data_IF_733933563560
#
_entry.id   IF_733933563560
#
_cell.length_a   1.000
_cell.length_b   1.000
_cell.length_c   1.000
_cell.angle_alpha   90.00
_cell.angle_beta   90.00
_cell.angle_gamma   90.00
#
_symmetry.space_group_name_H-M   'P 1'
#
loop_
_entity.id
_entity.type
_entity.pdbx_description
1 polymer ?
#
# COMPACT_ATOMS: atom_id res chain seq x y z
N UNK A 1 -29.97 -77.08 25.29
CA UNK A 1 -29.65 -75.80 24.35
C UNK A 1 -28.67 -74.93 26.23
N UNK A 2 -27.77 -75.11 26.25
CA UNK A 2 -26.77 -74.53 26.82
C UNK A 2 -26.83 -74.56 28.93
N UNK A 3 -26.26 -75.19 29.24
CA UNK A 3 -26.16 -75.61 30.18
C UNK A 3 -25.54 -74.73 31.55
N UNK A 4 -25.61 -75.01 32.67
CA UNK A 4 -25.49 -74.31 34.17
C UNK A 4 -23.85 -74.80 35.21
N UNK A 5 -23.70 -73.87 35.41
CA UNK A 5 -22.62 -74.39 37.24
C UNK A 5 -21.33 -74.82 37.17
N UNK A 6 -20.54 -74.11 37.50
CA UNK A 6 -19.92 -74.74 38.90
C UNK A 6 -18.85 -73.72 39.05
N UNK A 7 -18.86 -73.46 40.02
CA UNK A 7 -17.53 -72.28 40.45
C UNK A 7 -16.69 -73.56 41.43
N UNK A 8 -15.12 -74.00 40.79
CA UNK A 8 -14.42 -74.34 41.91
C UNK A 8 -13.36 -73.62 42.60
N UNK A 9 -12.89 -73.68 44.41
CA UNK A 9 -11.78 -72.41 44.85
C UNK A 9 -10.44 -73.60 44.61
N UNK A 10 -9.58 -73.03 44.31
CA UNK A 10 -8.71 -73.23 44.26
C UNK A 10 -7.26 -72.33 45.17
N UNK A 11 -6.47 -73.37 46.22
CA UNK A 11 -5.48 -72.31 46.96
C UNK A 11 -4.58 -71.75 47.08
N UNK A 12 -3.99 -70.86 47.88
CA UNK A 12 -3.32 -70.03 47.86
C UNK A 12 -2.18 -70.19 47.82
N UNK A 13 -0.91 -70.00 47.05
CA UNK A 13 0.69 -69.69 47.96
C UNK A 13 0.92 -68.61 47.69
N UNK A 14 1.54 -67.70 49.18
CA UNK A 14 2.22 -66.48 49.06
C UNK A 14 3.70 -66.81 48.79
N UNK A 15 4.42 -66.62 47.33
CA UNK A 15 5.39 -66.37 47.59
C UNK A 15 5.96 -64.82 47.59
N UNK A 16 7.64 -64.93 48.45
CA UNK A 16 7.85 -63.97 48.68
C UNK A 16 8.05 -63.13 47.60
N UNK A 17 7.77 -61.52 47.72
CA UNK A 17 8.31 -60.74 46.74
C UNK A 17 9.58 -60.23 46.66
N UNK A 18 10.00 -60.71 45.26
CA UNK A 18 11.53 -60.31 45.11
C UNK A 18 11.23 -58.69 44.39
N UNK A 19 11.80 -57.22 45.09
CA UNK A 19 11.46 -56.49 44.59
C UNK A 19 12.70 -55.96 43.60
N UNK A 20 12.42 -56.53 42.37
CA UNK A 20 13.32 -55.91 41.56
C UNK A 20 13.37 -54.69 40.84
N UNK A 21 14.54 -53.46 41.55
CA UNK A 21 14.81 -52.38 41.07
C UNK A 21 14.99 -52.20 39.58
N UNK A 22 14.07 -51.51 39.28
CA UNK A 22 14.23 -51.35 37.50
C UNK A 22 14.67 -49.88 37.95
N UNK A 23 16.21 -50.33 37.45
CA UNK A 23 16.93 -48.75 36.97
C UNK A 23 16.32 -48.23 35.67
N UNK A 24 15.94 -47.07 35.80
CA UNK A 24 15.21 -46.49 34.62
C UNK A 24 16.05 -45.73 34.38
N UNK A 25 16.95 -45.92 33.43
CA UNK A 25 17.87 -45.27 32.64
C UNK A 25 16.84 -43.96 31.93
N UNK A 26 17.10 -42.94 32.85
CA UNK A 26 16.66 -41.77 31.60
C UNK A 26 17.68 -41.09 30.50
N UNK A 27 17.31 -41.73 29.77
CA UNK A 27 17.79 -41.39 27.87
C UNK A 27 17.26 -40.13 27.59
N UNK A 28 18.47 -38.50 28.09
CA UNK A 28 18.26 -37.72 28.09
C UNK A 28 18.22 -37.60 26.52
N UNK A 29 17.03 -36.97 25.37
CA UNK A 29 17.02 -36.68 24.26
C UNK A 29 17.90 -35.53 24.08
N UNK A 30 19.11 -35.23 22.63
CA UNK A 30 19.49 -34.66 22.63
C UNK A 30 18.88 -32.98 22.59
N UNK A 31 18.95 -31.79 23.22
CA UNK A 31 18.37 -30.71 22.80
C UNK A 31 18.13 -30.41 21.58
N UNK A 32 17.65 -30.21 20.57
CA UNK A 32 17.33 -29.67 19.00
C UNK A 32 17.96 -28.51 19.37
N UNK A 33 19.06 -27.66 19.12
CA UNK A 33 19.58 -26.80 18.92
C UNK A 33 18.82 -25.77 18.08
N UNK A 34 17.58 -25.02 18.15
CA UNK A 34 17.03 -24.23 16.86
C UNK A 34 17.94 -23.19 16.30
N UNK A 35 18.02 -23.66 15.14
CA UNK A 35 18.64 -22.55 14.64
C UNK A 35 18.13 -21.12 15.01
N UNK A 36 18.91 -19.97 15.36
CA UNK A 36 18.80 -18.74 15.30
C UNK A 36 18.65 -18.34 14.09
N UNK A 37 17.43 -17.51 13.30
CA UNK A 37 16.85 -16.96 12.43
C UNK A 37 17.85 -15.75 12.15
N UNK A 38 18.68 -16.34 10.96
CA UNK A 38 19.25 -15.21 10.36
C UNK A 38 18.46 -13.88 10.61
N UNK A 39 19.18 -12.85 11.10
CA UNK A 39 18.90 -11.43 11.24
C UNK A 39 18.56 -10.99 9.66
N UNK A 40 17.26 -10.53 9.34
CA UNK A 40 16.34 -10.10 8.35
C UNK A 40 17.31 -8.92 7.66
N UNK A 41 17.61 -9.50 6.51
CA UNK A 41 18.45 -8.21 5.93
C UNK A 41 17.62 -7.04 5.88
N UNK A 42 18.21 -6.26 6.06
CA UNK A 42 17.64 -4.12 6.37
C UNK A 42 17.19 -4.50 4.75
N UNK A 43 16.07 -3.67 4.66
CA UNK A 43 15.13 -3.07 3.24
C UNK A 43 16.44 -2.22 2.53
N UNK A 44 16.59 -2.66 1.37
CA UNK A 44 17.57 -1.72 0.64
C UNK A 44 16.97 -0.07 0.24
N UNK A 45 17.88 0.87 0.50
CA UNK A 45 17.79 2.40 0.27
C UNK A 45 18.28 2.24 -1.53
N UNK A 46 17.47 2.80 -2.18
CA UNK A 46 17.58 2.41 -3.65
C UNK A 46 17.77 4.35 -3.83
N UNK A 47 18.36 4.64 -5.05
CA UNK A 47 18.32 6.25 -5.63
C UNK A 47 17.86 5.92 -6.65
N UNK A 48 17.11 7.56 -7.12
CA UNK A 48 16.79 7.69 -8.40
C UNK A 48 17.47 8.54 -9.28
N UNK A 49 17.14 8.85 -10.69
CA UNK A 49 17.83 9.44 -11.53
C UNK A 49 16.75 10.10 -12.39
N UNK A 50 16.99 11.46 -11.92
CA UNK A 50 16.00 12.25 -12.98
C UNK A 50 16.00 12.09 -14.30
N UNK A 51 14.84 11.78 -15.17
CA UNK A 51 15.08 11.23 -16.55
C UNK A 51 14.88 12.84 -17.44
N UNK A 52 13.48 12.99 -17.18
CA UNK A 52 12.79 14.69 -17.72
C UNK A 52 12.11 15.26 -16.56
N UNK A 53 11.76 16.08 -16.91
CA UNK A 53 11.00 17.68 -15.62
C UNK A 53 10.23 18.33 -17.09
N UNK A 54 9.11 18.36 -16.59
CA UNK A 54 7.84 18.84 -16.78
C UNK A 54 7.06 20.13 -15.70
N UNK A 55 6.56 20.58 -16.66
CA UNK A 55 6.04 22.08 -15.93
C UNK A 55 5.03 21.16 -15.16
N UNK A 56 4.82 22.06 -14.04
CA UNK A 56 3.76 21.31 -12.59
C UNK A 56 2.78 22.65 -12.27
N UNK A 57 1.70 22.69 -12.40
CA UNK A 57 0.71 24.03 -11.59
C UNK A 57 0.80 24.18 -10.24
N UNK A 58 1.48 24.92 -9.82
CA UNK A 58 2.27 25.59 -8.48
C UNK A 58 1.02 25.72 -7.68
N UNK A 59 -0.23 25.90 -7.81
CA UNK A 59 -1.66 25.99 -7.21
C UNK A 59 -2.16 24.47 -6.75
N UNK A 60 -1.80 23.45 -7.49
CA UNK A 60 -2.28 22.55 -7.39
C UNK A 60 -1.67 21.35 -6.20
N UNK A 61 -2.75 21.43 -5.19
CA UNK A 61 -2.03 20.33 -4.00
C UNK A 61 -2.85 19.13 -4.23
N UNK A 62 -1.77 18.37 -4.58
CA UNK A 62 -1.69 17.22 -5.18
C UNK A 62 -2.09 16.08 -4.51
N UNK A 63 -2.83 15.33 -4.57
CA UNK A 63 -3.58 14.17 -3.35
C UNK A 63 -3.71 12.93 -4.66
N UNK A 64 -3.88 12.50 -5.58
CA UNK A 64 -3.59 11.64 -6.31
C UNK A 64 -2.88 11.71 -7.66
N UNK A 65 -2.25 11.19 -8.29
CA UNK A 65 -1.69 11.10 -9.53
C UNK A 65 -1.56 9.90 -10.12
N UNK A 66 -2.04 10.01 -11.71
CA UNK A 66 -2.78 8.88 -12.39
C UNK A 66 -1.98 9.11 -14.26
N UNK A 67 -1.22 7.94 -14.43
CA UNK A 67 -0.65 8.20 -16.15
C UNK A 67 -2.27 7.13 -17.05
N UNK A 68 -2.52 8.05 -17.80
CA UNK A 68 -3.58 6.74 -18.76
C UNK A 68 -3.85 7.75 -19.95
N UNK A 69 -3.34 6.91 -21.39
CA UNK A 69 -3.65 7.28 -22.43
C UNK A 69 -3.47 8.48 -23.08
N UNK A 70 -1.69 8.33 -22.52
CA UNK A 70 -0.94 9.79 -22.78
C UNK A 70 -1.11 10.77 -22.25
N UNK A 71 -1.90 11.15 -21.10
CA UNK A 71 -2.36 12.28 -20.01
C UNK A 71 -2.16 11.76 -18.84
N UNK A 72 -1.69 12.60 -18.07
CA UNK A 72 -1.62 12.72 -16.42
C UNK A 72 -3.03 13.14 -16.07
N UNK A 73 -3.44 12.27 -15.37
CA UNK A 73 -4.70 12.17 -14.09
C UNK A 73 -4.37 12.99 -13.10
N UNK A 74 -5.07 13.90 -12.45
CA UNK A 74 -4.45 14.33 -10.93
C UNK A 74 -5.97 14.83 -10.26
N UNK A 75 -5.90 14.25 -8.36
CA UNK A 75 -6.91 14.86 -8.38
C UNK A 75 -6.35 16.09 -7.38
N UNK A 76 -6.53 16.94 -6.63
CA UNK A 76 -6.12 17.70 -5.78
C UNK A 76 -7.49 17.92 -4.71
N UNK A 77 -6.47 18.40 -3.47
CA UNK A 77 -7.07 18.99 -2.33
C UNK A 77 -7.58 20.01 -2.27
N UNK A 78 -7.42 20.56 -0.79
CA UNK A 78 -7.83 22.09 -0.90
C UNK A 78 -9.46 22.14 -0.30
N UNK A 79 -10.10 22.91 0.89
CA UNK A 79 -11.27 23.24 0.84
C UNK A 79 -12.03 24.16 -0.37
N UNK A 80 -12.87 23.86 -1.15
CA UNK A 80 -13.47 24.28 -2.20
C UNK A 80 -12.68 24.74 -3.65
N UNK A 81 -11.33 24.01 -3.69
CA UNK A 81 -10.53 24.05 -4.84
C UNK A 81 -10.60 22.70 -5.07
N UNK A 82 -10.84 21.41 -4.73
CA UNK A 82 -10.71 20.21 -4.81
C UNK A 82 -11.00 19.96 -6.50
N UNK A 83 -10.43 19.54 -7.30
CA UNK A 83 -11.03 18.72 -8.60
C UNK A 83 -9.88 17.87 -9.11
N UNK A 84 -11.22 16.80 -9.78
CA UNK A 84 -9.69 15.84 -11.08
C UNK A 84 -9.52 17.04 -12.17
N UNK A 85 -8.35 16.57 -12.61
CA UNK A 85 -8.36 17.26 -13.59
C UNK A 85 -7.59 15.84 -14.78
N UNK A 86 -7.56 16.63 -16.08
CA UNK A 86 -6.64 15.50 -17.22
C UNK A 86 -5.62 16.69 -17.51
N UNK A 87 -4.19 16.58 -17.29
CA UNK A 87 -3.28 17.35 -17.58
C UNK A 87 -2.36 16.88 -19.02
N UNK A 88 -2.38 17.70 -20.07
CA UNK A 88 -0.84 17.24 -20.79
C UNK A 88 0.35 17.48 -19.97
N UNK A 89 1.59 16.56 -20.44
CA UNK A 89 2.71 16.01 -19.96
C UNK A 89 3.59 17.36 -20.23
N UNK A 90 3.48 17.83 -22.07
CA UNK A 90 4.46 18.50 -21.96
C UNK A 90 4.42 19.47 -21.73
N UNK A 91 3.19 20.49 -21.49
CA UNK A 91 3.28 21.66 -21.00
C UNK A 91 2.33 22.51 -19.75
N UNK A 92 2.06 20.90 -18.99
CA UNK A 92 0.92 21.29 -17.60
C UNK A 92 -0.08 21.55 -17.49
N UNK A 93 -0.70 21.37 -19.24
CA UNK A 93 -2.06 22.60 -19.33
C UNK A 93 -3.33 21.50 -19.29
N UNK A 94 -3.72 21.94 -18.31
CA UNK A 94 -5.80 21.40 -17.81
C UNK A 94 -6.14 21.07 -19.60
N UNK A 95 -6.31 20.38 -19.67
CA UNK A 95 -7.17 19.59 -20.46
C UNK A 95 -8.65 19.63 -20.73
N UNK A 96 -9.00 18.96 -19.57
CA UNK A 96 -10.49 18.57 -18.72
C UNK A 96 -10.50 18.78 -17.36
N UNK A 97 -11.38 19.25 -16.56
CA UNK A 97 -11.42 19.11 -14.86
C UNK A 97 -13.01 19.02 -14.98
N UNK A 98 -13.33 17.77 -13.84
CA UNK A 98 -14.36 18.26 -12.83
C UNK A 98 -14.14 18.63 -11.42
N UNK A 99 -14.87 19.87 -10.99
CA UNK A 99 -14.84 20.09 -9.49
C UNK A 99 -15.43 18.98 -8.34
N UNK A 100 -14.73 18.94 -7.47
CA UNK A 100 -15.83 17.82 -6.18
C UNK A 100 -16.14 19.29 -5.25
N UNK A 101 -17.52 19.05 -4.48
CA UNK A 101 -17.69 19.47 -4.21
C UNK A 101 -17.40 20.72 -3.00
N UNK A 102 -17.48 21.32 -3.05
CA UNK A 102 -16.63 22.71 -2.10
C UNK A 102 -16.71 22.57 -1.14
N UNK A 103 -17.63 21.97 -0.28
CA UNK A 103 -17.73 21.25 1.46
C UNK A 103 -16.35 19.89 1.36
N UNK A 104 -15.92 19.54 0.54
CA UNK A 104 -15.31 18.02 0.29
C UNK A 104 -13.46 18.18 -0.25
N UNK A 105 -12.70 17.49 0.86
CA UNK A 105 -11.03 17.63 0.50
C UNK A 105 -10.86 16.64 -0.60
N UNK A 106 -10.50 16.52 -1.94
CA UNK A 106 -10.38 15.85 -3.32
C UNK A 106 -9.03 14.75 -2.55
N UNK A 107 -8.69 13.69 -2.68
CA UNK A 107 -7.70 13.04 -2.20
C UNK A 107 -7.66 12.02 -3.39
N UNK A 108 -6.56 10.89 -2.80
CA UNK A 108 -6.36 10.02 -4.25
C UNK A 108 -7.43 9.69 -5.46
N UNK A 109 -6.61 9.04 -6.15
CA UNK A 109 -7.41 8.94 -7.71
C UNK A 109 -6.83 7.52 -8.26
N UNK A 110 -7.61 6.57 -8.77
CA UNK A 110 -7.06 5.24 -9.65
C UNK A 110 -8.11 4.86 -10.34
N UNK A 111 -7.55 4.27 -11.66
CA UNK A 111 -8.40 4.04 -12.82
C UNK A 111 -9.17 2.78 -12.20
N UNK A 112 -9.90 2.47 -12.54
CA UNK A 112 -10.83 1.06 -12.87
C UNK A 112 -11.48 0.77 -13.90
N UNK A 113 -11.08 0.66 -15.07
CA UNK A 113 -11.56 0.06 -16.62
C UNK A 113 -11.70 1.45 -16.98
N UNK A 114 -12.95 1.69 -17.17
CA UNK A 114 -13.36 2.93 -17.73
C UNK A 114 -13.94 4.16 -17.32
N UNK A 115 -13.24 3.84 -16.07
CA UNK A 115 -13.58 5.05 -14.87
C UNK A 115 -12.26 5.34 -13.95
N UNK A 116 -12.63 6.74 -13.39
CA UNK A 116 -11.81 7.29 -12.50
C UNK A 116 -12.42 7.30 -11.39
N UNK A 117 -11.67 7.04 -10.11
CA UNK A 117 -12.44 6.54 -8.98
C UNK A 117 -11.04 8.06 -7.96
N UNK A 118 -12.21 8.86 -7.54
CA UNK A 118 -11.28 9.69 -6.57
C UNK A 118 -11.58 9.67 -4.86
N UNK A 119 -11.01 9.60 -4.34
CA UNK A 119 -11.25 9.45 -2.51
C UNK A 119 -11.53 11.50 -2.14
N UNK A 120 -12.38 11.27 -1.16
CA UNK A 120 -12.33 12.56 -0.19
C UNK A 120 -12.04 12.10 1.23
N UNK A 121 -11.17 13.07 2.03
CA UNK A 121 -10.26 12.79 3.08
C UNK A 121 -11.41 12.56 4.15
N UNK A 122 -12.13 13.12 4.65
CA UNK A 122 -13.22 12.68 5.78
C UNK A 122 -14.66 12.36 5.56
N UNK A 123 -15.01 12.79 4.10
CA UNK A 123 -16.34 12.47 4.04
C UNK A 123 -16.85 10.99 3.99
N UNK A 124 -15.95 9.88 3.76
CA UNK A 124 -16.24 8.58 3.27
C UNK A 124 -16.75 8.57 2.19
N UNK A 125 -16.18 9.38 0.87
CA UNK A 125 -17.31 9.75 -0.62
C UNK A 125 -16.42 9.36 -1.45
N UNK A 126 -16.56 7.98 -2.10
CA UNK A 126 -15.56 8.33 -3.57
C UNK A 126 -16.35 8.38 -4.72
N UNK A 127 -15.96 9.55 -5.34
CA UNK A 127 -16.50 10.19 -6.63
C UNK A 127 -16.12 8.99 -7.57
N UNK A 128 -17.15 8.81 -9.05
CA UNK A 128 -16.89 8.14 -10.18
C UNK A 128 -16.73 9.37 -11.21
N UNK A 129 -16.13 9.19 -11.94
CA UNK A 129 -16.30 9.25 -13.47
C UNK A 129 -15.90 9.07 -14.50
N UNK A 130 -16.24 9.41 -15.66
CA UNK A 130 -16.21 8.94 -17.07
C UNK A 130 -14.47 9.18 -17.65
N UNK A 131 -13.51 8.17 -17.95
CA UNK A 131 -12.35 8.44 -17.57
C UNK A 131 -11.84 9.94 -18.74
N UNK A 132 -12.77 9.48 -20.07
CA UNK A 132 -12.44 10.45 -21.19
C UNK A 132 -13.09 12.14 -20.93
N UNK A 133 -13.83 11.76 -20.39
CA UNK A 133 -15.03 13.31 -20.56
C UNK A 133 -15.06 14.06 -18.85
N UNK A 134 -14.48 13.32 -18.15
CA UNK A 134 -14.75 13.84 -16.31
C UNK A 134 -15.97 14.23 -15.94
N UNK A 135 -17.20 13.90 -16.97
CA UNK A 135 -18.67 14.09 -16.19
C UNK A 135 -18.59 12.65 -14.98
N UNK A 136 -19.67 13.23 -14.71
CA UNK A 136 -19.94 12.80 -13.43
C UNK A 136 -20.47 11.15 -13.77
N UNK A 137 -20.16 10.13 -13.13
CA UNK A 137 -20.93 8.60 -13.27
C UNK A 137 -21.56 7.98 -12.05
N UNK A 138 -21.29 8.71 -10.88
CA UNK A 138 -21.68 8.29 -9.39
C UNK A 138 -21.21 8.49 -8.48
N UNK A 139 -21.27 7.90 -7.14
CA UNK A 139 -20.52 7.92 -6.08
C UNK A 139 -20.68 6.47 -5.47
N UNK A 140 -19.91 6.55 -4.85
CA UNK A 140 -19.33 5.15 -3.69
C UNK A 140 -19.35 5.80 -2.18
N UNK A 141 -19.94 5.12 -1.07
CA UNK A 141 -19.33 5.25 0.50
C UNK A 141 -18.64 4.27 0.82
N UNK A 142 -17.68 4.37 1.54
CA UNK A 142 -16.38 3.90 1.76
C UNK A 142 -16.04 4.38 3.87
N UNK A 143 -15.69 3.61 4.23
CA UNK A 143 -15.68 4.32 6.19
C UNK A 143 -14.13 4.48 6.33
N UNK A 144 -14.24 5.13 7.13
CA UNK A 144 -12.72 5.88 7.50
C UNK A 144 -11.89 6.92 6.72
N UNK A 145 -10.75 7.03 6.52
CA UNK A 145 -10.13 8.42 6.10
C UNK A 145 -9.76 7.75 4.25
N UNK A 146 -9.72 8.50 3.48
CA UNK A 146 -8.92 8.54 2.23
C UNK A 146 -7.91 9.56 2.22
N UNK A 147 -6.80 8.92 1.73
CA UNK A 147 -5.64 9.14 1.53
C UNK A 147 -5.54 8.62 0.26
N UNK A 148 -3.92 8.14 -0.13
CA UNK A 148 -3.93 7.44 -1.62
C UNK A 148 -4.77 6.55 -1.93
N UNK A 149 -4.94 5.97 -3.55
CA UNK A 149 -5.98 4.96 -4.19
C UNK A 149 -5.36 4.74 -5.16
N UNK A 150 -4.30 3.60 -5.85
CA UNK A 150 -4.03 2.78 -6.93
C UNK A 150 -5.42 1.91 -6.84
N UNK A 151 -4.90 0.74 -8.05
CA UNK A 151 -5.80 -0.46 -8.78
C UNK A 151 -4.62 -1.56 -9.15
N UNK A 152 -4.52 -2.92 -8.86
CA UNK A 152 -4.46 -4.21 -9.32
C UNK A 152 -5.27 -4.72 -10.37
N UNK A 153 -5.20 -5.83 -10.78
CA UNK A 153 -6.00 -6.44 -11.49
C UNK A 153 -7.24 -7.36 -11.00
N UNK A 154 -6.89 -6.66 -9.40
CA UNK A 154 -8.15 -7.42 -8.63
C UNK A 154 -9.70 -6.46 -8.21
N UNK A 155 -8.47 -5.12 -7.46
CA UNK A 155 -9.26 -4.14 -7.33
C UNK A 155 -8.66 -2.95 -6.71
N UNK A 156 -9.20 -1.98 -5.63
CA UNK A 156 -8.79 -1.09 -5.54
C UNK A 156 -7.39 -1.34 -3.86
N UNK A 157 -6.63 -0.77 -4.04
CA UNK A 157 -6.06 -0.42 -2.69
C UNK A 157 -5.57 1.05 -2.22
N UNK A 158 -6.05 1.41 -0.97
CA UNK A 158 -6.58 2.49 -0.46
C UNK A 158 -5.45 2.50 0.71
N UNK A 159 -4.72 3.77 1.23
CA UNK A 159 -4.42 4.50 2.43
C UNK A 159 -5.21 5.39 2.89
N UNK A 160 -5.12 5.34 4.15
CA UNK A 160 -5.86 6.23 5.21
C UNK A 160 -4.78 6.78 6.13
N UNK A 161 -3.61 6.81 5.71
CA UNK A 161 -2.17 7.25 6.82
C UNK A 161 -2.02 6.51 8.07
N UNK A 162 -2.72 5.29 8.34
CA UNK A 162 -2.71 4.46 8.88
C UNK A 162 -1.20 3.29 8.80
N UNK A 163 -0.58 2.35 9.31
CA UNK A 163 0.13 1.49 8.47
C UNK A 163 -0.71 0.31 7.97
N UNK A 164 -1.52 0.37 7.06
CA UNK A 164 -2.09 -0.72 6.79
C UNK A 164 -2.69 -0.12 5.02
N UNK A 165 -3.01 -1.51 4.51
CA UNK A 165 -3.69 -0.94 2.41
C UNK A 165 -4.60 -1.52 2.99
N UNK A 166 -5.78 -0.56 2.34
CA UNK A 166 -7.22 -1.73 2.63
C UNK A 166 -7.73 -2.16 1.01
N UNK A 167 -7.77 -3.27 1.03
CA UNK A 167 -8.31 -3.56 -0.38
C UNK A 167 -9.89 -3.80 -0.33
N UNK A 168 -9.92 -2.88 -1.47
CA UNK A 168 -11.69 -2.18 -1.70
C UNK A 168 -11.92 -3.06 -3.05
N UNK A 169 -13.31 -3.57 -2.78
CA UNK A 169 -14.27 -4.11 -3.99
C UNK A 169 -14.23 -3.23 -5.04
N UNK A 170 -14.00 -2.72 -6.46
CA UNK A 170 -13.72 -1.46 -7.20
C UNK A 170 -15.07 -1.82 -8.15
N UNK A 171 -16.28 -1.81 -7.55
CA UNK A 171 -17.78 -1.56 -7.66
C UNK A 171 -18.69 -1.17 -6.63
N UNK A 172 -18.06 -1.64 -5.56
CA UNK A 172 -18.68 -1.13 -4.25
C UNK A 172 -17.88 -0.38 -3.36
N UNK A 173 -16.86 -0.53 -3.17
CA UNK A 173 -15.92 0.18 -2.33
C UNK A 173 -15.67 -0.71 -0.96
N UNK A 174 -16.70 -1.75 -1.09
CA UNK A 174 -16.58 -2.06 0.73
C UNK A 174 -14.88 -3.24 0.88
N UNK A 175 -14.85 -2.84 1.41
CA UNK A 175 -13.47 -3.21 2.47
C UNK A 175 -13.33 -4.94 2.30
N UNK A 176 -12.68 -5.64 1.53
CA UNK A 176 -12.52 -6.92 1.59
C UNK A 176 -11.62 -7.57 2.24
N UNK A 177 -10.27 -7.05 2.46
CA UNK A 177 -9.00 -7.14 3.51
C UNK A 177 -8.61 -6.08 3.91
N UNK A 178 -7.43 -6.01 4.85
CA UNK A 178 -6.15 -4.64 4.66
C UNK A 178 -5.16 -5.79 5.13
N UNK A 179 -3.74 -5.25 4.81
CA UNK A 179 -2.29 -5.53 5.01
C UNK A 179 -2.00 -4.81 5.31
N UNK A 180 -1.20 -5.49 6.55
CA UNK A 180 -0.37 -4.25 7.64
C UNK A 180 0.90 -4.39 6.82
N UNK A 181 1.46 -2.87 6.74
CA UNK A 181 2.64 -2.83 6.60
C UNK A 181 3.95 -2.24 7.23
N UNK A 182 4.89 -3.10 7.38
CA UNK A 182 5.88 -3.21 7.96
C UNK A 182 7.52 -2.88 6.82
N UNK A 183 8.42 -2.51 7.82
CA UNK A 183 9.89 -1.88 7.86
C UNK A 183 10.33 -2.67 8.42
N UNK A 184 11.43 -3.24 8.25
CA UNK A 184 11.97 -4.20 8.89
C UNK A 184 11.73 -4.95 10.64
N UNK A 185 10.38 -5.34 9.92
CA UNK A 185 9.78 -5.99 10.84
C UNK A 185 8.62 -4.91 11.99
N UNK A 186 8.46 -3.83 11.34
CA UNK A 186 8.16 -2.40 12.35
C UNK A 186 6.82 -1.84 11.34
N UNK A 187 5.70 -1.63 12.21
CA UNK A 187 4.94 -0.72 11.62
C UNK A 187 5.21 0.14 10.74
N UNK A 188 4.84 1.08 9.50
CA UNK A 188 4.77 1.62 8.95
C UNK A 188 3.86 2.69 8.39
N UNK A 189 3.72 3.70 8.89
CA UNK A 189 2.59 4.73 9.26
C UNK A 189 2.70 5.94 8.52
N UNK A 190 1.86 6.84 8.03
CA UNK A 190 1.38 8.23 6.95
C UNK A 190 1.93 8.00 5.82
N UNK A 191 1.23 6.67 5.32
CA UNK A 191 1.38 6.02 4.04
C UNK A 191 0.67 6.83 2.98
N UNK A 192 0.65 7.54 2.11
CA UNK A 192 0.01 8.68 1.65
C UNK A 192 -0.51 8.03 0.05
N UNK A 193 -0.16 9.01 -0.94
CA UNK A 193 -0.61 8.61 -2.25
C UNK A 193 0.61 6.72 -2.80
N UNK A 194 -0.39 6.46 -3.85
CA UNK A 194 -0.16 5.34 -3.88
C UNK A 194 -0.46 4.74 -5.53
N UNK A 195 0.81 4.51 -5.81
CA UNK A 195 0.64 3.77 -7.60
C UNK A 195 1.28 2.07 -7.57
N UNK A 196 0.43 1.33 -8.54
CA UNK A 196 1.19 0.06 -8.60
C UNK A 196 1.78 0.03 -9.60
N UNK A 197 3.29 -0.71 -9.82
CA UNK A 197 3.88 -0.48 -10.39
C UNK A 197 4.68 -2.04 -10.39
N UNK A 198 5.11 -2.80 -11.29
CA UNK A 198 5.26 -4.03 -11.42
C UNK A 198 4.67 -4.64 -10.29
N UNK A 199 3.86 -5.04 -9.99
CA UNK A 199 3.04 -5.90 -9.04
C UNK A 199 3.30 -5.46 -7.70
N UNK A 200 4.14 -4.05 -7.66
CA UNK A 200 4.58 -3.73 -6.27
C UNK A 200 3.68 -2.34 -5.81
N UNK A 201 3.04 -2.38 -4.75
CA UNK A 201 2.69 -0.83 -4.48
C UNK A 201 4.02 -0.04 -4.29
N UNK A 202 4.02 1.33 -5.19
CA UNK A 202 4.99 2.05 -4.76
C UNK A 202 3.83 2.90 -3.71
N UNK A 203 4.80 3.68 -2.60
CA UNK A 203 3.71 4.85 -1.84
C UNK A 203 4.45 5.84 -1.32
N UNK A 204 3.99 7.39 -1.20
CA UNK A 204 4.15 8.34 -0.48
C UNK A 204 4.72 7.88 1.16
N UNK A 205 5.46 8.48 1.91
CA UNK A 205 5.25 8.46 3.15
C UNK A 205 5.30 10.08 3.56
N UNK A 206 4.39 10.42 4.09
CA UNK A 206 3.79 11.90 4.10
C UNK A 206 4.67 12.76 4.91
N UNK A 207 5.26 14.11 4.64
CA UNK A 207 6.19 14.52 5.11
C UNK A 207 7.86 14.56 4.79
N UNK A 208 7.96 12.79 4.37
CA UNK A 208 9.27 12.17 4.07
C UNK A 208 10.00 12.68 2.21
N UNK A 209 11.11 12.62 2.41
CA UNK A 209 11.87 12.96 0.76
C UNK A 209 11.81 11.40 0.10
N UNK A 210 11.19 10.49 0.82
CA UNK A 210 11.52 8.70 0.29
C UNK A 210 9.93 8.46 -0.15
N UNK A 211 9.77 7.34 -1.11
CA UNK A 211 8.83 6.60 -1.46
C UNK A 211 9.29 5.12 -0.83
N UNK A 212 8.37 3.64 -0.58
CA UNK A 212 8.40 3.22 -0.10
C UNK A 212 7.48 1.83 -1.75
N UNK A 213 8.80 0.86 -1.54
CA UNK A 213 8.23 -0.05 -2.56
C UNK A 213 7.49 -1.13 -1.60
N UNK A 214 6.05 -1.32 -1.57
CA UNK A 214 5.66 -2.40 -1.06
C UNK A 214 4.61 -3.32 -1.34
N UNK A 215 5.69 -4.96 -1.20
CA UNK A 215 4.60 -6.01 -1.63
C UNK A 215 3.37 -6.28 -0.94
N UNK A 216 2.32 -6.22 -1.98
CA UNK A 216 0.75 -6.06 -1.49
C UNK A 216 0.18 -6.95 -1.52
N UNK A 217 0.71 -8.05 -1.23
CA UNK A 217 0.56 -9.60 -0.69
C UNK A 217 0.97 -9.62 0.88
N UNK A 218 2.20 -9.20 1.40
CA UNK A 218 2.56 -9.33 2.49
C UNK A 218 2.50 -7.79 3.20
N UNK A 219 2.33 -7.11 3.42
CA UNK A 219 2.66 -5.43 3.35
C UNK A 219 4.09 -5.30 3.92
N UNK A 220 5.39 -6.23 3.56
CA UNK A 220 6.54 -5.81 3.46
C UNK A 220 7.06 -4.91 2.67
N UNK A 221 7.91 -3.52 2.97
CA UNK A 221 8.77 -2.83 2.01
C UNK A 221 9.87 -3.70 2.02
N UNK A 222 10.23 -3.86 0.37
CA UNK A 222 11.46 -3.97 -0.50
C UNK A 222 12.33 -3.33 -0.80
N UNK A 223 11.93 -2.02 -0.23
CA UNK A 223 13.73 -0.91 -0.58
C UNK A 223 12.43 0.12 -0.24
N UNK A 224 13.38 0.55 -0.05
CA UNK A 224 13.13 2.39 0.02
C UNK A 224 13.65 3.39 -1.35
N UNK A 225 12.93 4.02 -1.35
CA UNK A 225 13.75 5.19 -2.56
C UNK A 225 14.05 6.59 -2.41
N UNK A 226 15.13 7.06 -2.65
CA UNK A 226 15.62 8.49 -1.69
C UNK A 226 15.23 9.36 -2.90
N UNK A 227 14.08 10.42 -2.73
CA UNK A 227 13.88 11.35 -3.11
C UNK A 227 14.71 12.82 -3.15
N UNK A 228 14.83 12.53 -1.87
CA UNK A 228 15.49 13.78 -1.09
C UNK A 228 16.22 15.17 -1.94
N UNK A 229 17.17 14.32 -2.86
CA UNK A 229 17.70 15.65 -3.97
C UNK A 229 16.36 16.19 -4.54
N UNK A 230 15.14 15.67 -5.36
CA UNK A 230 14.51 16.27 -5.95
C UNK A 230 13.63 17.23 -5.02
N UNK A 231 13.35 17.03 -3.77
CA UNK A 231 12.88 17.51 -2.76
C UNK A 231 13.67 18.84 -2.47
N UNK A 232 15.14 18.56 -2.21
CA UNK A 232 15.84 19.74 -1.97
C UNK A 232 15.69 20.42 -3.60
N UNK A 233 15.93 20.01 -4.74
CA UNK A 233 15.49 21.24 -5.61
C UNK A 233 14.72 21.80 -6.23
N UNK A 234 13.89 21.25 -5.21
CA UNK A 234 11.87 22.45 -5.09
C UNK A 234 11.95 23.36 -4.60
N UNK A 235 13.27 23.14 -3.20
CA UNK A 235 13.49 24.01 -2.76
C UNK A 235 12.37 25.04 -1.75
N UNK A 236 10.90 24.41 -1.44
CA UNK A 236 9.34 24.98 -1.50
C UNK A 236 9.80 25.45 0.36
N UNK A 237 9.21 26.29 0.10
CA UNK A 237 9.15 27.71 1.70
C UNK A 237 7.91 26.92 2.75
N UNK A 238 6.96 26.22 1.57
CA UNK A 238 5.70 26.02 2.20
C UNK A 238 5.94 24.43 2.82
N UNK A 239 5.42 24.70 4.45
CA UNK A 239 5.58 23.13 5.09
C UNK A 239 4.85 22.22 4.66
N UNK A 240 3.59 22.42 3.49
CA UNK A 240 2.72 21.51 3.06
C UNK A 240 3.00 21.37 1.18
N UNK A 241 4.03 22.11 1.13
CA UNK A 241 4.70 22.00 -0.21
C UNK A 241 5.28 20.57 -0.64
N UNK A 242 5.23 19.29 0.36
CA UNK A 242 5.51 18.00 0.29
C UNK A 242 5.76 17.53 -1.28
N UNK A 243 6.77 16.09 -1.07
CA UNK A 243 6.50 14.85 -1.84
C UNK A 243 5.38 14.49 -1.66
N UNK A 244 4.65 14.11 -3.10
CA UNK A 244 3.44 13.47 -3.17
C UNK A 244 2.56 13.53 -4.70
N UNK A 245 2.48 12.24 -4.79
CA UNK A 245 2.03 11.90 -6.32
C UNK A 245 2.50 11.05 -6.83
N UNK A 246 2.57 9.61 -7.95
CA UNK A 246 2.80 9.38 -8.02
C UNK A 246 2.39 8.31 -9.21
N UNK A 247 3.13 8.40 -10.33
CA UNK A 247 1.93 8.27 -12.23
C UNK A 247 3.22 7.34 -12.66
N UNK A 248 2.63 5.88 -13.43
CA UNK A 248 3.23 4.97 -13.74
C UNK A 248 2.80 4.89 -15.14
N UNK A 249 2.96 5.25 -16.26
CA UNK A 249 3.43 4.64 -18.02
C UNK A 249 3.74 3.40 -17.79
N UNK A 250 2.97 2.32 -17.78
CA UNK A 250 3.60 1.03 -18.09
C UNK A 250 3.81 0.53 -19.63
N UNK A 251 3.21 1.04 -20.54
CA UNK A 251 3.60 1.15 -21.79
C UNK A 251 4.98 1.28 -22.16
N UNK A 252 5.61 2.74 -22.01
CA UNK A 252 6.65 2.93 -22.11
C UNK A 252 7.69 2.87 -20.80
N UNK A 253 7.02 2.31 -19.58
CA UNK A 253 7.90 2.45 -18.55
C UNK A 253 8.70 3.48 -17.66
N UNK A 254 7.78 4.12 -17.92
CA UNK A 254 8.37 5.67 -17.20
C UNK A 254 7.71 5.87 -15.72
N UNK A 255 8.18 6.22 -14.72
CA UNK A 255 7.61 6.92 -13.53
C UNK A 255 8.03 8.20 -13.68
N UNK A 256 6.52 8.83 -12.98
CA UNK A 256 6.58 10.38 -12.46
C UNK A 256 6.06 10.22 -11.02
N UNK A 257 6.78 11.29 -10.71
CA UNK A 257 6.95 11.99 -9.07
C UNK A 257 6.40 13.51 -9.18
N UNK A 258 5.58 14.32 -8.22
CA UNK A 258 5.28 15.54 -8.13
C UNK A 258 5.84 15.74 -6.91
N UNK A 259 4.94 16.76 -6.07
CA UNK A 259 4.27 17.52 -5.07
C UNK A 259 3.49 17.96 -4.80
N UNK A 260 2.82 18.79 -3.29
CA UNK A 260 1.95 19.40 -3.56
C UNK A 260 2.71 20.79 -3.68
N UNK A 261 2.11 22.10 -4.58
CA UNK A 261 2.35 23.22 -5.15
C UNK A 261 3.70 22.80 -6.10
N UNK A 262 4.39 21.67 -6.31
CA UNK A 262 5.45 21.36 -7.13
C UNK A 262 5.64 22.38 -8.31
N UNK A 263 6.75 23.00 -8.88
CA UNK A 263 6.19 23.61 -10.10
C UNK A 263 7.05 22.85 -11.23
N UNK A 264 7.18 21.37 -10.68
CA UNK A 264 7.96 20.72 -11.32
C UNK A 264 7.46 18.82 -10.75
N UNK A 265 6.94 18.60 -12.31
CA UNK A 265 6.40 16.94 -12.23
C UNK A 265 8.09 16.48 -12.84
N UNK A 266 8.71 15.55 -12.40
CA UNK A 266 9.49 14.97 -12.59
C UNK A 266 9.41 13.22 -13.10
N UNK A 267 10.35 12.88 -14.43
CA UNK A 267 10.44 11.26 -14.95
C UNK A 267 11.36 10.92 -14.08
N UNK A 268 11.17 9.84 -13.33
CA UNK A 268 12.80 9.11 -12.64
C UNK A 268 12.96 7.91 -13.32
N UNK A 269 13.93 7.54 -12.99
CA UNK A 269 14.36 5.71 -13.17
C UNK A 269 15.06 5.35 -11.44
N UNK A 270 14.34 4.59 -10.95
CA UNK A 270 14.24 3.86 -9.98
C UNK A 270 16.36 3.27 -10.23
N UNK A 271 17.22 3.19 -9.86
CA UNK A 271 18.37 2.89 -10.04
C UNK A 271 18.91 1.50 -8.86
N UNK A 272 19.24 0.31 -9.57
CA UNK A 272 19.56 -1.08 -9.04
C UNK A 272 20.03 -0.74 -7.79
N UNK A 273 20.06 -1.97 -6.87
CA UNK A 273 21.09 -1.66 -5.37
C UNK A 273 22.27 -1.80 -5.90
N UNK A 274 23.06 -0.86 -5.18
CA UNK A 274 24.44 -1.15 -5.38
C UNK A 274 24.94 -2.14 -4.54
#
# INVERSE_FOLDING_TARGET
>A
MFGRITIAAGLAFAGPAVLVSSSVLSSAAPARVQAAAAPDARVPMLSATIVARYPHDRTAFTEGLLWHDGALYESTGQERQSDVRRVSLADGKILARARIDPAQFGEGLALWKDQLVSLTWHDGIAHRWDVRTLKPKGRNRYTGEGWGLTSDSRGFIQSDGSDSLILRDPLTLAERSRVAVTIDGRPLRDINELEYVHGAVLANVWHTGFLVRIDPATGKVTAIIDLRPLVAEIAATDREAVLNGIAWDAKADRLFVTGKYWPTLFEIKINAPR
#
